data_IF_086330365014
#
_entry.id   IF_086330365014
#
_cell.length_a   1.000
_cell.length_b   1.000
_cell.length_c   1.000
_cell.angle_alpha   90.00
_cell.angle_beta   90.00
_cell.angle_gamma   90.00
#
_symmetry.space_group_name_H-M   'P 1'
#
loop_
_entity.id
_entity.type
_entity.pdbx_description
1 polymer ?
#
# COMPACT_ATOMS: atom_id res chain seq x y z
N UNK A 1 -11.93 0.94 -8.99
CA UNK A 1 -12.00 -0.24 -8.13
C UNK A 1 -10.47 -0.99 -7.97
N UNK A 2 -9.91 -1.37 -6.92
CA UNK A 2 -8.73 -1.45 -6.14
C UNK A 2 -8.27 -3.14 -6.34
N UNK A 3 -7.05 -3.79 -7.00
CA UNK A 3 -7.10 -5.08 -7.09
C UNK A 3 -5.63 -5.29 -6.06
N UNK A 4 -6.07 -6.09 -4.95
CA UNK A 4 -5.43 -6.59 -3.74
C UNK A 4 -5.70 -5.76 -2.32
N UNK A 5 -5.50 -6.38 -1.59
CA UNK A 5 -5.95 -5.90 -0.05
C UNK A 5 -5.00 -5.65 0.77
N UNK A 6 -4.05 -5.65 0.34
CA UNK A 6 -2.03 -5.08 1.16
C UNK A 6 -2.13 -3.82 1.40
N UNK A 7 -1.18 -3.12 2.43
CA UNK A 7 -1.23 -2.23 2.61
C UNK A 7 -1.50 -0.92 2.07
N UNK A 8 -0.91 -0.99 0.22
CA UNK A 8 -1.36 -0.10 -0.38
C UNK A 8 -2.46 -0.03 -1.14
N UNK A 9 -3.40 -1.14 -1.20
CA UNK A 9 -4.61 -0.88 -1.56
C UNK A 9 -5.74 -0.92 -0.80
N UNK A 10 -5.68 -0.83 0.51
CA UNK A 10 -6.65 -0.40 1.75
C UNK A 10 -5.97 1.16 1.81
N UNK A 11 -5.39 1.68 1.71
CA UNK A 11 -4.89 2.47 1.94
C UNK A 11 -5.54 3.44 1.21
N UNK A 12 -5.32 3.06 -0.36
CA UNK A 12 -5.81 3.79 -1.12
C UNK A 12 -7.36 3.84 -1.49
N UNK A 13 -7.76 2.55 -0.81
CA UNK A 13 -9.49 2.47 -1.04
C UNK A 13 -10.11 3.43 -0.30
N UNK A 14 -9.47 3.76 1.05
CA UNK A 14 -9.79 4.75 2.12
C UNK A 14 -9.61 6.08 1.56
N UNK A 15 -8.75 6.59 1.04
CA UNK A 15 -8.77 7.95 0.26
C UNK A 15 -9.47 7.79 -0.87
N UNK A 16 -9.77 6.97 -1.46
CA UNK A 16 -10.46 7.08 -2.61
C UNK A 16 -12.38 6.75 -2.19
N UNK A 17 -12.38 6.17 -1.36
CA UNK A 17 -13.96 6.50 -0.42
C UNK A 17 -14.62 7.58 -0.30
N UNK A 18 -13.54 8.53 0.10
CA UNK A 18 -13.93 9.72 0.80
C UNK A 18 -14.50 10.63 -1.22
N UNK A 19 -14.13 9.95 -2.05
CA UNK A 19 -14.89 10.98 -3.62
C UNK A 19 -15.52 9.75 -4.30
N UNK A 20 -15.85 8.72 -3.64
CA UNK A 20 -16.91 7.77 -4.82
C UNK A 20 -17.01 6.51 -4.04
N UNK A 21 -17.70 5.61 -4.85
CA UNK A 21 -17.76 4.17 -4.69
C UNK A 21 -16.44 3.33 -4.96
N UNK A 22 -16.00 2.23 -4.09
CA UNK A 22 -14.71 1.85 -4.45
C UNK A 22 -15.43 0.26 -4.06
N UNK A 23 -14.32 -0.50 -4.89
CA UNK A 23 -14.23 -1.99 -5.03
C UNK A 23 -13.14 -2.52 -5.00
N UNK A 24 -12.48 -3.35 -3.66
CA UNK A 24 -11.54 -3.98 -4.27
C UNK A 24 -11.91 -5.30 -3.73
N UNK A 25 -10.94 -5.75 -5.27
CA UNK A 25 -11.03 -7.12 -5.26
C UNK A 25 -9.90 -7.92 -4.83
N UNK A 26 -10.17 -8.65 -3.80
CA UNK A 26 -8.41 -9.92 -3.46
C UNK A 26 -8.57 -11.19 -4.01
N UNK A 27 -7.96 -12.00 -4.00
CA UNK A 27 -7.28 -13.44 -4.29
C UNK A 27 -8.10 -14.13 -3.25
N UNK A 28 -7.81 -14.07 -2.16
CA UNK A 28 -8.28 -14.84 -0.56
C UNK A 28 -8.65 -14.10 0.28
N UNK A 29 -8.99 -14.12 1.54
CA UNK A 29 -9.52 -13.42 2.01
C UNK A 29 -8.77 -11.68 2.44
N UNK A 30 -9.62 -11.17 3.16
CA UNK A 30 -9.01 -9.38 2.97
C UNK A 30 -7.77 -9.60 3.97
N UNK A 31 -7.84 -9.95 5.28
CA UNK A 31 -6.26 -9.76 5.50
C UNK A 31 -5.78 -11.03 5.32
N UNK A 32 -5.42 -11.87 4.40
CA UNK A 32 -4.57 -12.86 3.81
C UNK A 32 -3.54 -12.02 2.60
N UNK A 33 -2.67 -11.46 3.34
CA UNK A 33 -1.68 -10.46 2.53
C UNK A 33 -0.28 -11.01 2.81
N UNK A 34 0.30 -9.69 1.92
CA UNK A 34 1.80 -10.13 2.35
C UNK A 34 2.07 -8.88 3.55
N UNK A 35 1.44 -7.77 3.92
CA UNK A 35 1.29 -6.70 4.19
C UNK A 35 1.12 -7.98 6.10
N UNK A 36 0.28 -8.41 5.85
CA UNK A 36 -0.20 -9.12 6.99
C UNK A 36 1.08 -9.57 8.13
N UNK A 37 2.01 -10.83 7.39
CA UNK A 37 3.38 -11.93 7.49
C UNK A 37 4.94 -10.35 7.27
N UNK A 38 4.36 -9.16 7.26
CA UNK A 38 5.64 -8.44 7.44
C UNK A 38 5.88 -8.23 8.85
N UNK A 39 7.35 -8.43 9.39
CA UNK A 39 7.46 -8.22 10.25
C UNK A 39 8.67 -7.10 10.24
N UNK A 40 9.03 -7.15 11.73
CA UNK A 40 9.31 -5.64 11.96
C UNK A 40 8.64 -4.50 11.99
N UNK A 41 9.82 -2.66 11.65
CA UNK A 41 8.62 -2.10 11.46
C UNK A 41 8.46 -1.00 10.40
N UNK A 42 8.15 0.11 10.22
CA UNK A 42 8.12 0.57 8.88
C UNK A 42 9.39 1.89 9.68
N UNK A 43 10.04 2.39 8.51
CA UNK A 43 11.18 3.53 8.60
C UNK A 43 10.22 4.77 7.92
N UNK A 44 10.28 5.87 8.70
CA UNK A 44 9.98 7.44 8.74
C UNK A 44 10.75 8.49 9.14
N UNK A 45 10.83 9.68 8.44
CA UNK A 45 11.59 10.69 9.44
C UNK A 45 10.86 11.67 9.98
N UNK A 46 10.68 10.88 11.10
CA UNK A 46 9.28 11.72 12.60
C UNK A 46 10.26 11.76 13.78
N UNK A 47 11.28 11.41 13.48
CA UNK A 47 12.13 11.78 14.96
C UNK A 47 12.53 13.31 15.25
N UNK A 48 13.41 13.69 15.99
CA UNK A 48 13.84 14.87 16.73
C UNK A 48 15.01 14.54 15.77
N UNK A 49 15.73 15.14 15.53
CA UNK A 49 16.96 15.67 14.52
C UNK A 49 17.30 14.99 13.06
N UNK A 50 16.07 13.72 12.70
CA UNK A 50 15.98 13.11 11.80
C UNK A 50 15.05 14.00 10.43
N UNK A 51 15.75 13.68 9.23
CA UNK A 51 15.12 14.65 8.41
C UNK A 51 14.58 13.55 6.68
N UNK A 52 13.61 13.75 6.11
CA UNK A 52 13.92 13.10 4.41
C UNK A 52 14.93 13.04 3.90
N UNK A 53 15.69 14.22 3.75
CA UNK A 53 17.20 13.93 3.19
C UNK A 53 18.46 13.20 3.85
N UNK A 54 18.60 13.31 5.31
CA UNK A 54 19.03 11.89 5.93
C UNK A 54 18.29 10.47 5.54
N UNK A 55 16.97 10.52 5.77
CA UNK A 55 16.81 8.84 5.35
C UNK A 55 16.82 8.68 3.75
N UNK A 56 16.59 9.74 2.78
CA UNK A 56 17.58 9.41 1.73
C UNK A 56 18.85 9.23 1.39
N UNK A 57 19.49 9.93 2.32
CA UNK A 57 21.08 9.41 1.71
C UNK A 57 21.37 8.36 2.45
N UNK A 58 20.90 7.28 3.84
CA UNK A 58 20.64 6.19 4.20
C UNK A 58 20.35 4.93 3.21
N UNK A 59 19.44 5.36 2.28
CA UNK A 59 18.58 4.80 1.99
C UNK A 59 19.18 4.32 -0.13
N UNK A 60 20.09 5.43 -0.51
CA UNK A 60 20.92 5.21 -1.18
C UNK A 60 21.89 4.55 -1.26
N UNK A 61 22.40 5.00 0.03
CA UNK A 61 23.92 4.09 0.38
C UNK A 61 23.89 2.57 0.40
N UNK A 62 22.33 2.40 1.73
CA UNK A 62 22.01 0.59 1.52
C UNK A 62 21.82 0.28 0.60
N UNK A 63 20.89 0.62 -0.64
CA UNK A 63 20.48 0.31 -1.96
C UNK A 63 21.93 -0.12 -3.15
N UNK A 64 22.93 0.64 -2.26
CA UNK A 64 24.90 0.15 -3.29
C UNK A 64 24.48 0.35 -4.57
N UNK A 65 23.60 1.21 -5.19
CA UNK A 65 23.59 1.65 -6.95
C UNK A 65 22.20 0.82 -7.57
N UNK A 66 21.62 0.24 -6.47
CA UNK A 66 20.25 -0.20 -7.03
C UNK A 66 19.19 0.28 -6.90
N UNK A 67 19.09 1.54 -6.14
CA UNK A 67 17.77 2.16 -5.81
C UNK A 67 17.88 3.12 -6.89
N UNK A 68 16.51 3.61 -7.50
CA UNK A 68 16.21 4.74 -8.35
C UNK A 68 16.38 5.97 -7.30
N UNK A 69 17.13 6.84 -7.33
CA UNK A 69 16.68 8.25 -6.57
C UNK A 69 15.42 8.74 -6.88
N UNK A 70 14.80 8.74 -7.30
CA UNK A 70 13.49 9.85 -7.64
C UNK A 70 12.71 8.74 -7.06
N UNK A 71 12.44 7.78 -7.00
CA UNK A 71 11.86 6.75 -5.96
C UNK A 71 12.01 6.61 -5.06
N UNK A 72 12.88 6.99 -4.44
CA UNK A 72 13.51 7.32 -2.95
C UNK A 72 13.42 8.34 -2.43
N UNK A 73 13.26 9.07 -3.29
CA UNK A 73 12.87 10.69 -2.81
C UNK A 73 11.17 10.79 -2.78
N UNK A 74 10.48 10.51 -3.92
CA UNK A 74 8.91 10.65 -3.52
C UNK A 74 9.01 9.66 -1.85
N UNK A 75 9.63 8.75 -1.57
CA UNK A 75 9.25 7.54 -0.72
C UNK A 75 9.71 8.66 0.61
N UNK A 76 10.83 9.42 0.91
CA UNK A 76 11.04 9.47 2.19
C UNK A 76 10.12 10.92 2.53
N UNK A 77 10.25 11.69 1.37
CA UNK A 77 9.13 12.94 1.31
C UNK A 77 8.00 12.72 1.64
N UNK A 78 7.36 11.48 1.72
CA UNK A 78 6.10 11.54 1.95
C UNK A 78 6.23 11.01 3.18
N UNK A 79 6.99 9.99 3.46
CA UNK A 79 6.51 9.26 4.74
C UNK A 79 6.33 9.82 5.63
N UNK A 80 6.72 11.07 6.14
CA UNK A 80 5.95 11.61 7.80
C UNK A 80 3.89 11.44 7.41
N UNK A 81 3.92 11.91 6.41
CA UNK A 81 2.79 11.81 6.36
C UNK A 81 1.54 10.99 6.26
N UNK A 82 2.50 9.99 5.60
CA UNK A 82 1.91 8.47 5.50
C UNK A 82 1.94 7.78 6.82
N UNK A 83 3.38 7.73 7.40
CA UNK A 83 2.69 7.91 9.17
C UNK A 83 1.62 8.44 9.52
N UNK A 84 1.13 9.64 9.78
CA UNK A 84 -0.05 10.38 10.22
C UNK A 84 -1.03 9.74 9.74
N UNK A 85 -0.94 9.45 8.41
CA UNK A 85 -2.30 8.58 8.16
C UNK A 85 -2.61 7.81 8.84
N UNK A 86 -1.72 6.74 8.84
CA UNK A 86 -1.88 5.55 9.68
C UNK A 86 -2.34 5.72 11.43
N UNK A 87 -1.59 6.28 11.64
CA UNK A 87 -1.99 6.49 12.91
C UNK A 87 -3.28 7.30 12.80
N UNK A 88 -4.15 8.11 12.59
CA UNK A 88 -5.26 8.64 12.24
C UNK A 88 -6.46 7.81 11.71
N UNK A 89 -6.05 6.56 11.03
CA UNK A 89 -7.00 5.54 10.75
C UNK A 89 -6.71 4.25 12.07
N UNK A 90 -5.73 4.60 13.22
CA UNK A 90 -6.07 4.09 14.36
C UNK A 90 -4.96 2.87 14.13
N UNK A 91 -3.62 3.14 13.63
CA UNK A 91 -2.44 1.99 13.89
C UNK A 91 -2.32 2.07 15.23
N UNK A 92 -2.33 1.29 16.20
CA UNK A 92 -1.67 1.21 17.73
C UNK A 92 0.36 1.31 17.43
N UNK A 93 0.70 2.20 16.91
CA UNK A 93 2.20 2.27 16.94
C UNK A 93 2.54 2.06 18.27
N UNK A 94 3.23 1.78 19.15
CA UNK A 94 4.46 1.39 20.04
C UNK A 94 4.92 2.53 20.60
N UNK A 95 4.63 3.15 21.88
CA UNK A 95 4.62 4.68 22.14
C UNK A 95 5.84 4.51 23.40
N UNK A 96 6.59 5.18 23.73
CA UNK A 96 7.45 5.72 25.13
C UNK A 96 7.33 7.25 25.61
N UNK A 97 6.55 7.49 26.45
CA UNK A 97 6.61 8.98 27.47
C UNK A 97 5.31 9.54 26.29
N UNK A 98 4.78 8.58 26.07
CA UNK A 98 3.44 9.62 25.60
C UNK A 98 3.83 10.01 24.02
N UNK A 99 4.91 9.68 23.22
CA UNK A 99 5.28 9.52 21.69
C UNK A 99 5.42 8.75 21.31
N UNK A 100 5.55 8.81 19.64
CA UNK A 100 5.73 7.46 19.48
C UNK A 100 7.18 7.11 19.41
N UNK A 101 7.20 5.62 20.06
CA UNK A 101 8.97 4.79 20.12
C UNK A 101 9.50 4.32 18.36
N UNK A 102 10.54 5.19 18.25
CA UNK A 102 11.71 5.03 17.57
C UNK A 102 12.88 3.95 17.99
N UNK A 103 12.67 3.09 16.71
CA UNK A 103 14.00 2.19 16.70
C UNK A 103 15.30 2.37 15.78
N UNK A 104 16.63 2.35 16.03
CA UNK A 104 17.73 2.06 15.30
C UNK A 104 17.48 0.74 14.96
N UNK A 105 17.69 0.61 13.55
CA UNK A 105 18.06 -0.62 13.20
C UNK A 105 19.18 -0.79 12.11
N UNK A 106 19.69 -1.49 11.42
CA UNK A 106 20.76 -1.55 10.63
C UNK A 106 20.65 -0.75 9.12
N UNK A 107 21.62 -0.27 8.83
CA UNK A 107 21.67 1.01 7.45
C UNK A 107 20.99 2.52 7.82
N UNK A 108 20.39 2.47 9.23
CA UNK A 108 20.00 3.50 9.38
C UNK A 108 20.80 4.61 10.74
N UNK A 109 21.63 5.67 9.92
CA UNK A 109 21.78 6.81 10.80
C UNK A 109 21.81 6.80 12.36
N UNK A 110 20.32 7.55 12.57
CA UNK A 110 19.45 7.65 13.23
C UNK A 110 18.13 6.47 13.67
N UNK A 111 17.55 6.94 14.79
CA UNK A 111 16.67 6.09 14.96
C UNK A 111 15.10 6.57 14.38
N UNK A 112 14.47 5.45 13.70
CA UNK A 112 13.59 6.19 12.76
C UNK A 112 12.42 5.36 12.41
N UNK A 113 12.47 3.53 13.09
CA UNK A 113 11.66 2.74 12.53
C UNK A 113 10.90 2.45 14.01
N UNK A 114 9.50 2.60 13.54
CA UNK A 114 8.23 2.76 14.04
C UNK A 114 7.80 1.40 13.91
N UNK A 115 7.96 0.47 15.52
CA UNK A 115 6.74 -1.09 15.51
C UNK A 115 5.68 -0.60 16.42
N UNK A 116 4.66 -1.91 15.91
CA UNK A 116 3.15 -2.09 16.24
C UNK A 116 3.14 -3.09 17.03
N UNK A 117 2.91 -3.67 18.18
CA UNK A 117 3.23 -4.61 19.00
C UNK A 117 4.63 -5.43 18.51
N UNK A 118 6.01 -4.93 18.83
CA UNK A 118 7.37 -5.13 18.09
C UNK A 118 6.97 -5.74 16.83
N UNK A 119 7.41 -7.06 16.84
CA UNK A 119 7.59 -7.75 15.05
C UNK A 119 6.24 -7.58 14.91
N UNK A 120 5.01 -7.51 15.36
CA UNK A 120 3.65 -7.62 14.54
C UNK A 120 3.56 -6.30 13.89
N UNK A 121 4.39 -5.40 13.50
CA UNK A 121 4.20 -4.27 12.61
C UNK A 121 2.95 -4.33 11.45
N UNK A 122 3.28 -5.39 10.63
CA UNK A 122 2.56 -5.98 9.43
C UNK A 122 0.93 -6.11 9.81
N UNK A 123 0.89 -6.92 10.79
CA UNK A 123 -0.48 -7.33 11.51
C UNK A 123 -1.48 -5.83 11.42
N UNK A 124 -0.82 -5.68 12.37
CA UNK A 124 -1.55 -4.23 13.41
C UNK A 124 -2.02 -3.23 12.14
N UNK A 125 -1.68 -3.18 11.01
CA UNK A 125 -1.28 -2.20 10.13
C UNK A 125 -1.96 -2.74 9.25
N UNK A 126 -2.77 -4.31 8.91
CA UNK A 126 -3.41 -4.78 8.43
C UNK A 126 -4.96 -4.79 9.07
N UNK A 127 -4.66 -5.31 9.96
CA UNK A 127 -6.05 -5.23 10.64
C UNK A 127 -6.80 -3.93 10.86
N UNK A 128 -5.98 -2.89 11.06
CA UNK A 128 -6.63 -1.31 11.14
C UNK A 128 -7.22 -1.16 10.02
N UNK A 129 -6.51 -1.22 9.18
CA UNK A 129 -6.84 -0.76 7.44
C UNK A 129 -8.05 -1.51 6.71
N UNK A 130 -8.24 -2.43 7.23
CA UNK A 130 -9.29 -3.52 6.93
C UNK A 130 -10.32 -3.31 7.68
N UNK A 131 -10.13 -3.15 9.02
CA UNK A 131 -11.43 -2.66 9.94
C UNK A 131 -11.80 -0.99 9.44
N UNK A 132 -11.00 -0.08 8.90
CA UNK A 132 -11.72 0.89 8.68
C UNK A 132 -11.79 0.90 7.31
N UNK A 133 -11.51 -0.22 5.71
CA UNK A 133 -12.26 -0.52 4.66
C UNK A 133 -13.64 -0.72 4.88
N UNK A 134 -14.01 -1.60 5.71
CA UNK A 134 -15.18 -1.95 5.88
C UNK A 134 -16.21 -1.32 6.47
N UNK A 135 -15.47 -0.25 7.71
CA UNK A 135 -16.32 0.68 8.46
C UNK A 135 -16.68 1.64 7.70
N UNK A 136 -15.81 2.01 6.45
CA UNK A 136 -16.33 2.94 5.55
C UNK A 136 -16.82 2.92 4.57
N UNK A 137 -17.24 1.91 4.64
CA UNK A 137 -18.23 1.13 3.51
C UNK A 137 -17.75 1.22 1.82
N UNK A 138 -16.55 0.73 2.08
CA UNK A 138 -16.04 -0.21 0.77
C UNK A 138 -16.76 -1.21 0.69
N UNK A 139 -16.57 -1.57 -0.66
CA UNK A 139 -17.05 -2.60 -1.14
C UNK A 139 -15.98 -3.86 -1.22
N UNK A 140 -15.81 -5.09 -0.85
CA UNK A 140 -14.84 -5.72 -0.57
C UNK A 140 -15.04 -6.87 -1.27
N UNK A 141 -14.82 -7.68 -2.13
CA UNK A 141 -15.72 -9.27 -2.77
C UNK A 141 -13.60 -9.64 -2.52
N UNK A 142 -14.03 -11.13 -1.64
CA UNK A 142 -13.00 -11.76 -1.72
C UNK A 142 -13.30 -12.87 -2.53
N UNK A 143 -11.85 -14.08 -2.11
CA UNK A 143 -11.69 -14.64 -3.33
C UNK A 143 -11.87 -14.65 -4.46
N UNK A 144 -11.51 -13.70 -5.26
CA UNK A 144 -11.78 -12.60 -6.45
C UNK A 144 -10.42 -12.48 -7.58
N UNK A 145 -10.18 -13.00 -8.17
CA UNK A 145 -8.94 -13.61 -8.63
C UNK A 145 -8.96 -12.24 -10.20
N UNK A 146 -8.59 -11.38 -10.05
CA UNK A 146 -8.04 -10.47 -11.39
C UNK A 146 -7.59 -11.06 -12.83
N UNK A 147 -7.99 -12.00 -13.52
CA UNK A 147 -7.21 -12.07 -14.87
C UNK A 147 -6.67 -10.92 -15.39
N UNK A 148 -7.86 -9.99 -15.70
CA UNK A 148 -7.66 -9.42 -17.13
C UNK A 148 -8.43 -8.09 -16.80
N UNK A 149 -8.03 -7.05 -17.44
CA UNK A 149 -8.27 -6.00 -17.53
C UNK A 149 -9.35 -5.37 -19.20
N UNK A 150 -10.35 -4.97 -18.56
CA UNK A 150 -11.12 -4.44 -20.01
C UNK A 150 -10.64 -3.66 -20.19
N UNK A 151 -10.46 -3.51 -21.83
CA UNK A 151 -9.80 -2.06 -22.29
C UNK A 151 -10.53 -1.70 -23.52
N UNK A 152 -11.06 -0.58 -23.39
CA UNK A 152 -11.65 -0.19 -24.62
C UNK A 152 -10.76 1.42 -25.10
N UNK A 153 -10.50 1.01 -26.77
CA UNK A 153 -9.79 2.39 -26.90
C UNK A 153 -8.55 2.88 -26.18
N UNK A 154 -7.88 2.07 -26.04
CA UNK A 154 -6.76 2.11 -25.02
C UNK A 154 -6.53 2.59 -23.62
N UNK A 155 -8.37 2.70 -22.79
CA UNK A 155 -8.33 2.73 -21.87
C UNK A 155 -9.15 1.82 -20.93
N UNK A 156 -8.44 1.13 -19.83
CA UNK A 156 -9.40 0.56 -18.66
C UNK A 156 -10.23 0.96 -18.28
N UNK A 157 -11.64 0.44 -18.59
CA UNK A 157 -12.97 0.60 -18.43
C UNK A 157 -13.09 -0.13 -17.39
N UNK A 158 -12.70 -1.11 -16.75
CA UNK A 158 -12.99 -2.33 -15.82
C UNK A 158 -12.22 -3.23 -15.85
N UNK A 159 -12.48 -4.49 -14.55
CA UNK A 159 -11.98 -5.40 -14.94
C UNK A 159 -13.05 -7.10 -15.48
N UNK A 160 -12.12 -7.86 -15.26
CA UNK A 160 -12.50 -9.02 -15.23
C UNK A 160 -11.81 -10.17 -14.12
N UNK A 161 -13.20 -10.63 -13.31
CA UNK A 161 -12.66 -11.45 -11.86
C UNK A 161 -13.66 -12.90 -12.38
N UNK A 162 -12.69 -14.00 -11.41
CA UNK A 162 -12.59 -15.10 -11.36
C UNK A 162 -13.42 -15.15 -10.22
N UNK A 163 -14.39 -15.69 -9.53
CA UNK A 163 -14.81 -16.13 -7.97
C UNK A 163 -14.14 -17.46 -8.02
N UNK A 164 -13.00 -17.78 -6.94
CA UNK A 164 -12.52 -18.78 -7.20
C UNK A 164 -13.40 -19.84 -6.34
N UNK A 165 -14.35 -19.68 -5.41
CA UNK A 165 -15.29 -20.78 -4.58
C UNK A 165 -15.85 -21.34 -5.93
N UNK A 166 -16.93 -20.99 -7.02
CA UNK A 166 -17.66 -20.88 -7.96
C UNK A 166 -17.13 -21.36 -9.18
N UNK A 167 -16.03 -20.86 -10.02
CA UNK A 167 -15.15 -20.57 -11.14
C UNK A 167 -16.32 -19.67 -11.95
N UNK A 168 -16.87 -18.89 -11.03
CA UNK A 168 -17.64 -17.83 -12.43
C UNK A 168 -16.90 -16.57 -12.31
N UNK A 169 -16.91 -16.51 -13.60
CA UNK A 169 -16.69 -15.03 -14.33
C UNK A 169 -17.49 -14.06 -14.17
N UNK A 170 -16.89 -12.82 -13.68
CA UNK A 170 -17.84 -11.51 -13.45
C UNK A 170 -16.63 -10.23 -13.72
N UNK A 171 -17.41 -9.10 -14.44
CA UNK A 171 -16.95 -7.82 -14.93
C UNK A 171 -17.66 -6.86 -14.21
N UNK A 172 -16.54 -6.15 -13.84
CA UNK A 172 -16.77 -4.83 -12.86
C UNK A 172 -16.13 -4.12 -13.69
N UNK A 173 -17.22 -2.80 -14.09
CA UNK A 173 -16.71 -1.68 -14.44
C UNK A 173 -16.30 -0.34 -13.79
N UNK A 174 -15.35 0.37 -13.84
CA UNK A 174 -14.97 1.28 -13.15
C UNK A 174 -14.26 2.36 -14.02
N UNK A 175 -14.65 3.77 -13.61
CA UNK A 175 -13.36 4.50 -14.01
C UNK A 175 -11.94 4.94 -13.93
N UNK A 176 -11.52 4.23 -12.59
CA UNK A 176 -10.11 3.99 -12.42
C UNK A 176 -9.89 2.79 -11.82
N UNK A 177 -9.08 1.86 -11.78
CA UNK A 177 -8.40 0.59 -12.01
C UNK A 177 -6.81 1.00 -11.04
N UNK A 178 -6.60 0.69 -9.60
CA UNK A 178 -5.71 0.41 -8.93
C UNK A 178 -5.22 -0.58 -9.09
N UNK A 179 -4.01 -1.20 -9.52
CA UNK A 179 -3.50 -2.12 -9.28
C UNK A 179 -2.14 -2.02 -8.55
N UNK A 180 -1.54 -3.07 -7.57
CA UNK A 180 -0.32 -3.04 -7.28
C UNK A 180 0.23 -3.92 -8.37
N UNK A 181 2.02 -2.88 -8.84
CA UNK A 181 2.60 -4.21 -9.92
C UNK A 181 3.25 -5.09 -8.98
N UNK A 182 2.91 -6.04 -8.80
CA UNK A 182 4.24 -7.12 -8.49
C UNK A 182 4.85 -7.38 -10.08
N UNK A 183 6.49 -7.27 -9.86
CA UNK A 183 7.41 -7.75 -10.99
C UNK A 183 6.82 -9.14 -10.84
N UNK A 184 6.47 -9.81 -11.78
CA UNK A 184 6.54 -11.19 -11.93
C UNK A 184 7.27 -11.56 -13.26
N UNK A 185 8.69 -12.02 -13.15
CA UNK A 185 8.43 -12.63 -14.58
C UNK A 185 7.98 -13.55 -15.10
N UNK A 186 7.96 -13.24 -16.50
CA UNK A 186 6.97 -13.66 -17.82
C UNK A 186 5.08 -12.69 -17.56
N UNK A 187 5.01 -12.16 -18.97
CA UNK A 187 3.76 -12.58 -19.53
C UNK A 187 2.65 -11.55 -18.66
N UNK A 188 2.95 -10.63 -18.38
CA UNK A 188 1.64 -9.20 -18.70
C UNK A 188 2.69 -7.71 -19.37
N UNK A 189 2.44 -7.91 -20.62
CA UNK A 189 2.60 -7.07 -21.61
C UNK A 189 0.98 -5.98 -21.43
N UNK A 190 1.13 -5.50 -20.18
CA UNK A 190 -0.18 -4.21 -20.19
C UNK A 190 1.06 -2.71 -20.65
N UNK A 191 0.51 -2.48 -21.38
CA UNK A 191 1.10 -1.23 -22.04
C UNK A 191 0.68 0.21 -20.67
N UNK A 192 1.90 0.90 -20.38
CA UNK A 192 2.18 1.60 -19.58
C UNK A 192 1.15 2.58 -19.74
N UNK A 193 -0.04 3.05 -19.88
CA UNK A 193 -0.68 4.33 -20.28
C UNK A 193 -0.51 5.55 -19.45
N UNK A 194 0.85 5.91 -20.17
CA UNK A 194 0.62 7.57 -19.55
C UNK A 194 -0.50 8.01 -19.30
N UNK A 195 -0.72 9.21 -18.33
CA UNK A 195 -2.11 9.89 -18.15
C UNK A 195 -1.13 11.21 -19.01
N UNK A 196 -1.69 11.30 -20.26
CA UNK A 196 -1.14 13.23 -20.38
C UNK A 196 -1.73 14.12 -19.08
N UNK A 197 -1.19 14.24 -18.52
CA UNK A 197 -1.56 15.68 -17.95
C UNK A 197 -0.99 16.51 -19.04
N UNK A 198 -1.87 17.26 -19.80
CA UNK A 198 -1.60 19.08 -20.25
C UNK A 198 -2.98 19.17 -20.24
N UNK A 199 -3.05 20.51 -19.61
CA UNK A 199 -3.79 21.66 -19.62
C UNK A 199 -5.27 21.53 -18.87
#
# INVERSE_FOLDING_TARGET
IIIGSGIAGLYASLLARERGSVLVLTKASIDECNTRFAQGGIAAPVGRGDSPQLHFQDTIQAGAGLSDPEAVRVLVEEAADRINDLIRFGVPFDTQEGEVALALEAAHSVPRILHAGGDATGEHIETTLSRQARSNGVAIKEHSLVPRLLVERGRARGVRAVDLASGREEEYQGRFIIRKAIPTVDSWEVPVIQSPLSN
#
